data_IF_285786944095
#
_entry.id   IF_285786944095
#
_cell.length_a   1.000
_cell.length_b   1.000
_cell.length_c   1.000
_cell.angle_alpha   90.00
_cell.angle_beta   90.00
_cell.angle_gamma   90.00
#
_symmetry.space_group_name_H-M   'P 1'
#
loop_
_entity.id
_entity.type
_entity.pdbx_description
1 polymer ?
#
# COMPACT_ATOMS: atom_id res chain seq x y z
N UNK A 1 29.55 40.01 -52.58
CA UNK A 1 29.55 38.76 -51.58
C UNK A 1 30.90 38.98 -50.92
N UNK A 2 30.89 39.58 -49.68
CA UNK A 2 31.88 38.82 -48.70
C UNK A 2 31.12 38.73 -46.68
N UNK A 3 31.49 37.51 -47.04
CA UNK A 3 30.98 37.13 -45.57
C UNK A 3 31.34 38.00 -44.33
N UNK A 4 30.37 37.93 -43.14
CA UNK A 4 31.83 38.20 -42.45
C UNK A 4 30.34 37.53 -40.77
N UNK A 5 31.07 37.27 -39.48
CA UNK A 5 30.86 36.27 -38.88
C UNK A 5 30.39 36.56 -37.74
N UNK A 6 29.58 36.13 -37.22
CA UNK A 6 29.03 35.71 -35.71
C UNK A 6 29.52 36.86 -34.43
N UNK A 7 28.56 37.53 -33.92
CA UNK A 7 28.69 37.76 -32.42
C UNK A 7 27.59 36.99 -31.68
N UNK A 8 27.82 36.13 -30.57
CA UNK A 8 27.02 35.82 -29.97
C UNK A 8 26.86 36.87 -29.04
N UNK A 9 25.59 36.64 -28.36
CA UNK A 9 24.73 37.47 -27.29
C UNK A 9 23.84 36.45 -26.49
N UNK A 10 24.36 36.72 -25.18
CA UNK A 10 24.22 35.41 -24.15
C UNK A 10 22.39 35.61 -24.15
N UNK A 11 22.38 33.72 -23.38
CA UNK A 11 21.00 33.43 -23.06
C UNK A 11 21.01 33.71 -21.45
N UNK A 12 20.21 34.26 -21.10
CA UNK A 12 19.50 34.41 -19.46
C UNK A 12 18.39 33.18 -19.37
N UNK A 13 19.32 31.91 -18.81
CA UNK A 13 18.43 30.77 -18.47
C UNK A 13 17.48 32.30 -17.21
N UNK A 14 16.36 32.34 -17.44
CA UNK A 14 15.63 32.69 -16.12
C UNK A 14 14.95 31.34 -16.14
N UNK A 15 15.41 30.16 -14.92
CA UNK A 15 15.05 29.21 -14.45
C UNK A 15 14.06 29.69 -13.90
N UNK A 16 12.36 29.25 -14.59
CA UNK A 16 11.14 29.48 -13.42
C UNK A 16 11.15 28.20 -12.92
N UNK A 17 11.03 28.65 -11.65
CA UNK A 17 11.03 27.51 -10.68
C UNK A 17 10.06 26.30 -11.26
N UNK A 18 10.37 25.16 -11.98
CA UNK A 18 9.29 24.05 -12.09
C UNK A 18 8.18 24.32 -11.14
N UNK A 19 7.45 24.50 -11.73
CA UNK A 19 6.36 24.00 -11.56
C UNK A 19 5.80 22.52 -10.65
N UNK A 20 6.08 22.89 -9.52
CA UNK A 20 5.98 21.52 -9.05
C UNK A 20 4.32 21.30 -9.24
N UNK A 21 4.51 20.14 -9.69
CA UNK A 21 2.82 19.47 -9.93
C UNK A 21 2.23 19.72 -8.69
N UNK A 22 1.41 20.27 -8.48
CA UNK A 22 1.16 20.09 -7.03
C UNK A 22 0.80 18.76 -6.82
N UNK A 23 1.24 18.04 -6.00
CA UNK A 23 1.10 16.91 -5.23
C UNK A 23 -0.18 16.42 -5.25
N UNK A 24 -1.38 15.15 -5.55
CA UNK A 24 -2.16 15.04 -5.67
C UNK A 24 -2.76 15.33 -4.14
N UNK A 25 -3.49 16.66 -4.33
CA UNK A 25 -4.31 16.77 -2.87
C UNK A 25 -4.98 15.73 -2.43
N UNK A 26 -3.91 15.33 -1.54
CA UNK A 26 -5.47 13.74 -1.38
C UNK A 26 -6.82 14.64 -1.12
N UNK A 27 -7.20 13.96 -1.89
CA UNK A 27 -8.91 14.53 -1.90
C UNK A 27 -9.21 13.61 -0.29
N UNK A 28 -10.07 14.55 0.66
CA UNK A 28 -11.14 14.36 1.40
C UNK A 28 -11.83 13.11 1.50
N UNK A 29 -11.11 11.92 0.96
CA UNK A 29 -11.50 10.64 1.36
C UNK A 29 -10.74 9.94 2.30
N UNK A 30 -11.61 9.54 3.61
CA UNK A 30 -10.96 9.90 4.69
C UNK A 30 -9.38 8.88 4.53
N UNK A 31 -8.56 9.13 5.20
CA UNK A 31 -7.54 8.52 5.59
C UNK A 31 -7.37 7.20 6.49
N UNK A 32 -6.80 5.88 5.61
CA UNK A 32 -6.70 4.76 6.25
C UNK A 32 -6.10 5.01 7.39
N UNK A 33 -6.71 4.44 8.72
CA UNK A 33 -6.84 4.40 9.92
C UNK A 33 -5.67 3.49 10.73
N UNK A 34 -5.03 2.57 9.84
CA UNK A 34 -4.72 1.39 10.54
C UNK A 34 -3.49 0.45 9.19
N UNK A 35 -2.78 -0.15 9.49
CA UNK A 35 -1.53 -0.49 9.07
C UNK A 35 -1.39 -1.47 9.46
N UNK A 36 -0.94 -2.61 8.75
CA UNK A 36 0.15 -3.75 9.24
C UNK A 36 0.88 -4.13 7.90
N UNK A 37 2.20 -4.93 8.30
CA UNK A 37 2.47 -5.66 7.29
C UNK A 37 3.05 -7.02 7.55
N UNK A 38 3.73 -7.87 6.92
CA UNK A 38 4.30 -9.25 6.86
C UNK A 38 5.76 -9.39 6.00
N UNK A 39 6.29 -10.46 5.97
CA UNK A 39 7.32 -10.72 4.66
C UNK A 39 6.39 -12.29 4.62
N UNK A 40 6.70 -12.26 3.05
CA UNK A 40 6.33 -13.43 2.24
C UNK A 40 7.41 -14.15 2.66
N UNK A 41 7.06 -15.33 2.39
CA UNK A 41 8.33 -16.83 1.77
C UNK A 41 9.55 -16.36 1.28
N UNK A 42 9.21 -15.18 -0.12
CA UNK A 42 10.36 -14.94 -0.93
C UNK A 42 10.80 -13.73 -0.60
N UNK A 43 10.61 -13.22 0.72
CA UNK A 43 11.07 -12.23 0.89
C UNK A 43 10.81 -10.86 1.12
N UNK A 44 9.61 -10.94 0.25
CA UNK A 44 8.80 -9.12 -0.09
C UNK A 44 8.23 -8.57 1.03
N UNK A 45 8.12 -7.63 1.39
CA UNK A 45 7.61 -7.22 2.15
C UNK A 45 6.15 -6.80 1.43
N UNK A 46 4.74 -7.36 2.30
CA UNK A 46 3.41 -7.30 1.93
C UNK A 46 2.94 -6.16 2.66
N UNK A 47 2.17 -5.00 2.55
CA UNK A 47 2.03 -4.20 3.28
C UNK A 47 0.46 -4.13 3.24
N UNK A 48 -0.59 -3.91 4.19
CA UNK A 48 -1.93 -4.16 4.51
C UNK A 48 -2.70 -2.91 5.23
N UNK A 49 -3.49 -2.49 5.07
CA UNK A 49 -4.68 -1.28 5.47
C UNK A 49 -5.85 -0.86 4.75
N UNK A 50 -6.37 -0.50 6.25
CA UNK A 50 -8.01 -0.45 6.58
C UNK A 50 -8.20 1.27 5.63
N UNK A 51 -9.06 1.02 4.70
CA UNK A 51 -9.75 2.98 4.69
C UNK A 51 -10.52 3.70 5.20
N UNK A 52 -11.12 4.56 5.29
CA UNK A 52 -12.10 5.35 6.68
C UNK A 52 -13.42 4.55 6.25
N UNK A 53 -14.24 3.77 5.21
CA UNK A 53 -15.07 3.01 4.60
C UNK A 53 -14.88 1.84 5.38
N UNK A 54 -13.97 1.08 6.26
CA UNK A 54 -13.22 -0.25 6.54
C UNK A 54 -12.98 -0.88 4.73
N UNK A 55 -12.59 -0.53 3.60
CA UNK A 55 -12.17 -1.61 2.61
C UNK A 55 -11.04 -1.75 3.01
N UNK A 56 -11.05 -3.15 3.16
CA UNK A 56 -9.21 -3.89 3.44
C UNK A 56 -8.33 -3.53 2.16
N UNK A 57 -7.13 -3.12 1.90
CA UNK A 57 -6.13 -3.07 0.76
C UNK A 57 -5.13 -3.49 1.24
N UNK A 58 -4.19 -4.16 0.17
CA UNK A 58 -3.02 -4.63 0.18
C UNK A 58 -2.37 -4.39 -1.03
N UNK A 59 -0.54 -4.32 -0.77
CA UNK A 59 0.23 -4.05 -1.80
C UNK A 59 1.66 -4.84 -1.14
N UNK A 60 2.15 -5.70 -2.39
CA UNK A 60 3.26 -5.95 -2.05
C UNK A 60 5.06 -5.56 -2.72
N UNK A 61 5.83 -5.75 -1.92
CA UNK A 61 7.18 -5.65 -3.10
C UNK A 61 7.11 -6.27 -4.40
N UNK A 62 7.68 -5.44 -5.51
CA UNK A 62 7.58 -6.55 -6.83
C UNK A 62 8.68 -7.84 -6.85
N UNK A 63 9.68 -7.10 -6.24
CA UNK A 63 11.21 -8.30 -5.37
C UNK A 63 11.51 -7.77 -4.61
N UNK A 64 12.25 -8.58 -3.71
CA UNK A 64 12.61 -7.80 -1.88
C UNK A 64 13.55 -6.69 -2.14
N UNK A 65 13.37 -5.66 -1.31
CA UNK A 65 14.00 -4.21 -1.12
C UNK A 65 13.52 -3.23 -2.75
N UNK A 66 13.00 -4.21 -3.90
CA UNK A 66 12.41 -3.08 -4.95
C UNK A 66 11.25 -2.26 -4.58
N UNK A 67 10.94 -1.53 -5.20
CA UNK A 67 9.11 -0.96 -5.55
C UNK A 67 8.03 -1.71 -5.82
N UNK A 68 6.61 -1.31 -5.39
CA UNK A 68 6.07 -1.94 -5.52
C UNK A 68 4.62 -1.94 -6.03
N UNK A 69 3.95 -2.89 -6.09
CA UNK A 69 2.56 -3.34 -6.67
C UNK A 69 1.55 -1.95 -6.60
N UNK A 70 0.78 -1.87 -7.50
CA UNK A 70 -0.77 -1.20 -7.15
C UNK A 70 -0.97 -1.87 -5.64
N UNK A 71 -2.08 -0.85 -5.56
CA UNK A 71 -3.30 -1.58 -4.34
C UNK A 71 -4.22 -2.11 -4.82
N UNK A 72 -4.48 -3.89 -4.48
CA UNK A 72 -5.45 -4.31 -4.55
C UNK A 72 -6.34 -4.57 -3.46
N UNK A 73 -7.55 -4.64 -3.80
CA UNK A 73 -8.50 -4.72 -3.18
C UNK A 73 -8.89 -6.03 -2.25
N UNK A 74 -9.28 -6.04 -0.72
CA UNK A 74 -9.88 -7.76 -0.44
C UNK A 74 -11.22 -7.39 0.20
N UNK A 75 -12.07 -8.15 0.07
CA UNK A 75 -13.34 -8.52 0.16
C UNK A 75 -13.56 -8.07 1.74
N UNK A 76 -14.68 -7.79 2.72
CA UNK A 76 -15.08 -7.75 3.88
C UNK A 76 -14.89 -6.03 4.07
N UNK A 77 -15.27 -5.72 5.40
CA UNK A 77 -14.85 -4.15 6.06
C UNK A 77 -14.93 -4.40 7.75
N UNK A 78 -13.49 -3.73 7.84
CA UNK A 78 -12.14 -3.77 9.00
C UNK A 78 -12.35 -2.42 8.70
N UNK A 79 -11.86 -2.55 10.51
CA UNK A 79 -11.38 -1.07 11.12
C UNK A 79 -9.77 -0.96 11.54
N UNK A 80 -9.21 -2.14 12.05
CA UNK A 80 -7.94 -2.05 12.48
C UNK A 80 -7.39 -3.71 11.58
N UNK A 81 -5.80 -3.76 11.67
CA UNK A 81 -5.48 -4.60 11.02
C UNK A 81 -3.97 -5.21 11.41
N UNK A 82 -3.90 -6.69 11.53
CA UNK A 82 -2.66 -6.87 12.28
C UNK A 82 -2.27 -8.23 11.31
N UNK A 83 -0.84 -8.39 11.02
CA UNK A 83 -0.56 -9.37 10.03
C UNK A 83 0.76 -10.10 10.66
N UNK A 84 0.92 -11.38 10.15
CA UNK A 84 2.35 -11.93 10.70
C UNK A 84 2.47 -13.42 9.45
N UNK A 85 3.57 -13.87 9.58
CA UNK A 85 4.38 -14.46 8.74
C UNK A 85 4.14 -15.84 9.58
N UNK A 86 3.16 -17.24 9.10
CA UNK A 86 3.03 -18.29 9.56
C UNK A 86 4.37 -18.96 9.75
N UNK A 87 4.81 -20.04 10.90
CA UNK A 87 6.31 -20.54 10.74
C UNK A 87 5.84 -21.58 9.68
N UNK A 88 5.13 -21.64 8.72
CA UNK A 88 5.02 -22.83 7.28
C UNK A 88 5.40 -21.88 5.78
N UNK A 89 5.50 -20.39 6.49
CA UNK A 89 5.83 -19.41 5.21
C UNK A 89 4.28 -18.61 4.49
N UNK A 90 3.55 -18.85 5.38
CA UNK A 90 1.95 -18.20 5.11
C UNK A 90 1.77 -17.10 5.87
N UNK A 91 1.84 -16.16 4.94
CA UNK A 91 0.97 -14.70 5.78
C UNK A 91 -0.42 -15.25 6.03
N UNK A 92 -0.70 -14.78 7.39
CA UNK A 92 -2.14 -14.74 7.89
C UNK A 92 -2.54 -13.04 8.46
N UNK A 93 -3.61 -12.42 8.00
CA UNK A 93 -3.88 -11.33 8.32
C UNK A 93 -4.91 -11.06 9.05
N UNK A 94 -5.02 -10.62 10.13
CA UNK A 94 -6.02 -10.48 11.23
C UNK A 94 -6.62 -9.10 11.13
N UNK A 95 -7.94 -8.64 11.54
CA UNK A 95 -8.44 -7.50 11.99
C UNK A 95 -9.70 -7.76 12.95
N UNK A 96 -10.58 -6.71 13.01
CA UNK A 96 -11.41 -6.39 13.79
C UNK A 96 -12.77 -5.51 12.97
N UNK A 97 -14.01 -5.69 13.03
CA UNK A 97 -14.70 -4.69 12.39
C UNK A 97 -15.32 -3.62 13.32
N UNK A 98 -16.15 -2.63 12.88
CA UNK A 98 -16.77 -1.71 14.00
C UNK A 98 -17.50 -2.10 14.67
N UNK A 99 -17.63 -3.68 15.24
CA UNK A 99 -18.76 -4.11 16.36
C UNK A 99 -18.21 -5.01 16.95
N UNK A 100 -16.76 -4.72 16.58
CA UNK A 100 -15.76 -6.09 17.79
C UNK A 100 -15.41 -7.24 17.54
N UNK A 101 -15.87 -7.59 16.34
CA UNK A 101 -16.02 -9.04 15.83
C UNK A 101 -14.37 -9.14 14.81
N UNK A 102 -13.50 -10.44 15.36
CA UNK A 102 -12.33 -10.29 14.96
C UNK A 102 -12.36 -11.43 13.76
N UNK A 103 -11.66 -11.07 12.52
CA UNK A 103 -11.79 -12.03 11.79
C UNK A 103 -10.18 -12.34 11.24
N UNK A 104 -9.99 -13.41 10.62
CA UNK A 104 -8.55 -13.50 10.05
C UNK A 104 -8.85 -14.26 8.33
N UNK A 105 -7.93 -14.21 7.73
CA UNK A 105 -7.71 -14.39 6.45
C UNK A 105 -6.28 -14.90 6.53
N UNK A 106 -5.47 -16.42 5.30
CA UNK A 106 -4.89 -16.79 5.07
C UNK A 106 -4.04 -16.64 3.68
N UNK A 107 -2.95 -16.87 3.41
CA UNK A 107 -2.29 -17.48 2.00
C UNK A 107 -2.56 -19.10 2.21
N UNK A 108 -2.94 -19.26 0.70
CA UNK A 108 -3.74 -20.96 1.16
C UNK A 108 -2.51 -21.81 1.20
N UNK A 109 -0.90 -21.09 0.42
CA UNK A 109 0.13 -21.55 0.65
C UNK A 109 1.38 -21.07 -0.22
N UNK A 110 2.53 -20.69 1.37
CA UNK A 110 3.44 -19.80 1.02
C UNK A 110 3.52 -19.25 -0.16
N UNK A 111 3.29 -17.71 -0.32
CA UNK A 111 3.61 -17.26 -1.55
C UNK A 111 2.02 -16.97 -2.15
N UNK A 112 1.27 -17.97 -2.12
CA UNK A 112 0.00 -18.14 -2.83
C UNK A 112 -1.05 -17.03 -2.75
N UNK A 113 -2.15 -18.06 -3.07
CA UNK A 113 -3.32 -16.83 -3.21
C UNK A 113 -4.18 -16.67 -1.54
N UNK A 114 -5.61 -16.06 -1.25
CA UNK A 114 -5.49 -15.66 0.09
C UNK A 114 -7.25 -16.48 -0.14
N UNK A 115 -7.29 -17.20 1.45
CA UNK A 115 -9.14 -17.71 1.78
C UNK A 115 -9.70 -16.43 1.80
N UNK A 116 -10.99 -16.73 2.02
CA UNK A 116 -12.15 -15.92 1.95
C UNK A 116 -11.73 -15.44 3.60
N UNK A 117 -12.77 -14.51 4.03
CA UNK A 117 -12.29 -13.83 5.65
C UNK A 117 -13.10 -15.30 6.54
N UNK A 118 -12.26 -15.73 7.14
CA UNK A 118 -13.36 -16.34 8.68
C UNK A 118 -13.19 -15.59 9.86
N UNK A 119 -14.28 -16.20 10.80
CA UNK A 119 -14.29 -14.99 11.79
C UNK A 119 -13.57 -16.00 13.02
N UNK A 120 -13.10 -15.58 13.77
CA UNK A 120 -12.99 -15.88 15.68
C UNK A 120 -13.76 -16.29 16.29
N UNK A 121 -13.50 -17.00 16.83
CA UNK A 121 -14.47 -16.99 18.05
C UNK A 121 -14.49 -15.97 19.27
N UNK A 122 -15.53 -15.54 19.65
CA UNK A 122 -15.58 -14.07 20.26
C UNK A 122 -15.75 -13.59 19.45
N UNK A 123 -15.88 -12.08 20.40
CA UNK A 123 -15.03 -10.70 20.11
C UNK A 123 -14.61 -9.60 21.22
N UNK A 124 -13.45 -8.74 20.50
CA UNK A 124 -13.06 -8.26 21.07
C UNK A 124 -13.67 -6.78 21.78
N UNK A 125 -13.38 -6.92 23.05
CA UNK A 125 -14.26 -5.90 24.05
C UNK A 125 -13.31 -5.42 24.41
N UNK A 126 -13.53 -4.54 24.89
CA UNK A 126 -12.95 -3.13 25.77
C UNK A 126 -13.05 -4.35 27.73
#
# INVERSE_FOLDING_TARGET
MASTALAALAALLVTTPGSAAAAPRFASDGYGSSIAAARNADGRLELFGTDSTGGVWHRRQVSPGAGWTGWEKFDGSLTQVAAQTNADGRVELFGVDRTGGVWHRWQTYAGGGWTGWDKFDGALRP
#
